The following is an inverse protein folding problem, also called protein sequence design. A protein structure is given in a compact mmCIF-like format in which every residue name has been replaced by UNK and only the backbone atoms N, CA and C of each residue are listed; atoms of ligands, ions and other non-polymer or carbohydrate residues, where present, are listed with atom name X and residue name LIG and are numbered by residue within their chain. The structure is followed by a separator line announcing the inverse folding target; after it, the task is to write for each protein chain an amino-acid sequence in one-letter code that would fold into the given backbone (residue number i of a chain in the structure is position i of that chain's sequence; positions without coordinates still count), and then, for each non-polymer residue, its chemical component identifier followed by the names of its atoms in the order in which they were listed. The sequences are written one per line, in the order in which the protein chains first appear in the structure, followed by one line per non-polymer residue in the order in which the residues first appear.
data_IF_665339755799
#
_entry.id   IF_665339755799
#
_cell.length_a   1.000
_cell.length_b   1.000
_cell.length_c   1.000
_cell.angle_alpha   90.00
_cell.angle_beta   90.00
_cell.angle_gamma   90.00
#
_symmetry.space_group_name_H-M   'P 1'
#
loop_
_entity.id
_entity.type
_entity.pdbx_description
1 polymer ?
#
# COMPACT_ATOMS: atom_id res chain seq x y z
N UNK A 1 -18.98 8.24 0.87
CA UNK A 1 -17.47 8.10 1.81
C UNK A 1 -16.55 9.07 1.77
N UNK A 2 -15.86 9.93 2.48
CA UNK A 2 -14.68 11.10 2.17
C UNK A 2 -13.57 10.36 2.04
N UNK A 3 -12.60 10.73 1.18
CA UNK A 3 -11.49 10.22 0.40
C UNK A 3 -10.18 9.73 1.60
N UNK A 4 -10.91 10.42 3.22
CA UNK A 4 -9.88 9.89 4.13
C UNK A 4 -10.70 9.11 4.59
N UNK A 5 -12.08 8.54 5.01
CA UNK A 5 -12.65 7.78 5.43
C UNK A 5 -12.58 6.55 4.12
N UNK A 6 -12.38 6.39 3.26
CA UNK A 6 -12.04 5.40 2.11
C UNK A 6 -10.55 4.97 2.65
N UNK A 7 -9.75 6.19 2.40
CA UNK A 7 -8.38 5.25 2.94
C UNK A 7 -8.21 4.83 4.35
N UNK A 8 -8.98 5.50 5.21
CA UNK A 8 -9.10 4.68 6.40
C UNK A 8 -9.44 3.14 6.51
N UNK A 9 -10.79 2.74 5.70
CA UNK A 9 -11.67 1.76 5.10
C UNK A 9 -10.21 0.73 4.91
N UNK A 10 -9.25 1.15 3.81
CA UNK A 10 -8.40 0.64 3.26
C UNK A 10 -7.55 -0.11 3.82
N UNK A 11 -7.08 0.82 5.03
CA UNK A 11 -5.81 0.21 5.81
C UNK A 11 -6.78 -0.40 6.90
N UNK A 12 -7.35 -0.38 7.12
CA UNK A 12 -8.37 -1.21 7.88
C UNK A 12 -8.72 -2.30 7.63
N UNK A 13 -9.32 -2.92 6.05
CA UNK A 13 -9.03 -4.25 5.42
C UNK A 13 -7.98 -4.85 5.65
N UNK A 14 -6.91 -3.93 5.04
CA UNK A 14 -5.78 -4.24 4.81
C UNK A 14 -4.86 -4.74 6.30
N UNK A 15 -4.94 -4.58 7.05
CA UNK A 15 -4.72 -4.40 8.71
C UNK A 15 -5.33 -6.51 8.63
N UNK A 16 -6.53 -6.60 8.46
CA UNK A 16 -7.12 -7.90 8.69
C UNK A 16 -6.54 -8.68 7.74
N UNK A 17 -6.23 -8.40 7.06
CA UNK A 17 -4.96 -9.43 5.44
C UNK A 17 -3.56 -9.74 6.01
N UNK A 18 -3.03 -8.70 6.56
CA UNK A 18 -1.67 -9.18 7.32
C UNK A 18 -1.67 -9.82 8.25
N UNK A 19 -2.81 -9.56 8.97
CA UNK A 19 -3.15 -10.12 10.36
C UNK A 19 -1.68 -9.27 11.48
N UNK A 20 -0.61 -9.96 11.68
CA UNK A 20 0.28 -9.64 12.87
C UNK A 20 1.27 -8.17 11.85
N UNK A 21 1.43 -7.79 10.84
CA UNK A 21 2.15 -7.15 10.40
C UNK A 21 1.22 -5.70 10.29
N UNK A 22 2.63 -4.70 10.67
CA UNK A 22 1.85 -3.52 10.91
C UNK A 22 1.66 -2.99 9.98
N UNK A 23 0.74 -2.08 9.92
CA UNK A 23 -0.56 -1.30 8.56
C UNK A 23 -0.74 -0.24 9.54
N UNK A 24 -0.28 1.33 8.81
CA UNK A 24 -0.40 2.52 9.79
C UNK A 24 -0.46 3.51 8.29
N UNK A 25 -0.92 4.78 8.37
CA UNK A 25 -0.89 5.98 7.48
C UNK A 25 -0.15 6.71 7.74
N UNK A 26 0.89 6.52 8.48
CA UNK A 26 1.72 7.90 8.81
C UNK A 26 2.82 7.22 7.90
N UNK A 27 3.63 8.02 7.48
CA UNK A 27 4.90 7.51 6.40
C UNK A 27 5.81 7.57 7.41
N UNK A 28 6.06 8.13 8.93
CA UNK A 28 6.99 8.26 9.31
C UNK A 28 7.36 6.98 10.22
N UNK A 29 6.48 6.43 10.10
CA UNK A 29 6.72 4.98 10.84
C UNK A 29 7.45 3.53 9.67
N UNK A 30 7.55 4.17 8.72
CA UNK A 30 8.36 2.96 7.58
C UNK A 30 9.96 3.08 8.27
N UNK A 31 10.35 4.13 8.94
CA UNK A 31 11.57 4.92 9.21
C UNK A 31 11.46 4.42 10.52
N UNK A 32 10.27 4.56 11.98
CA UNK A 32 10.67 4.78 13.38
C UNK A 32 10.03 3.15 13.67
N UNK A 33 9.30 2.06 12.95
CA UNK A 33 8.40 0.98 13.23
C UNK A 33 9.49 0.04 12.74
N UNK A 34 10.60 0.23 11.73
CA UNK A 34 10.67 -1.27 10.88
C UNK A 34 11.70 -1.95 11.41
N UNK A 35 12.21 -1.47 13.25
CA UNK A 35 12.59 -2.87 13.96
C UNK A 35 11.73 -3.63 14.96
N UNK A 36 10.05 -2.75 14.53
CA UNK A 36 9.33 -3.57 15.41
C UNK A 36 8.53 -4.60 15.02
N UNK A 37 9.08 -4.39 13.75
CA UNK A 37 7.77 -5.38 12.55
C UNK A 37 8.32 -6.14 11.91
N UNK A 38 7.90 -7.54 11.50
CA UNK A 38 8.39 -7.79 10.46
C UNK A 38 8.48 -6.98 8.79
N UNK A 39 7.39 -6.60 8.95
CA UNK A 39 6.62 -6.02 7.56
C UNK A 39 5.89 -5.00 7.74
N UNK A 40 5.67 -3.96 7.21
CA UNK A 40 5.22 -2.69 7.33
C UNK A 40 4.52 -2.41 6.17
N UNK A 41 3.18 -1.66 5.80
CA UNK A 41 2.70 -1.12 5.04
C UNK A 41 2.02 -0.08 5.32
N UNK A 42 2.26 0.96 5.10
CA UNK A 42 1.58 2.59 4.96
C UNK A 42 1.23 2.80 3.36
N UNK A 43 -0.38 3.08 3.76
CA UNK A 43 -1.08 3.87 3.35
C UNK A 43 -0.79 5.00 3.15
N UNK A 44 -0.66 5.67 1.92
CA UNK A 44 -0.44 7.02 1.79
C UNK A 44 -1.36 7.64 1.03
N UNK A 45 -2.05 8.97 1.41
CA UNK A 45 -2.77 9.78 0.35
C UNK A 45 -1.37 9.84 -1.02
N UNK A 46 -1.82 9.53 -2.23
CA UNK A 46 -0.80 10.05 -3.58
C UNK A 46 -1.10 11.52 -3.49
N UNK A 47 -0.27 12.61 -3.13
CA UNK A 47 -0.30 13.84 -2.32
C UNK A 47 -1.38 14.61 -3.54
N UNK A 48 -2.61 15.29 -2.87
CA UNK A 48 -3.34 16.35 -3.33
C UNK A 48 -2.28 17.13 -4.01
N UNK A 49 -2.81 17.36 -5.57
CA UNK A 49 -1.77 18.42 -6.31
C UNK A 49 -1.45 18.72 -5.75
N UNK A 50 0.08 18.71 -5.72
CA UNK A 50 1.37 20.05 -5.18
C UNK A 50 0.73 20.99 -6.39
N UNK A 51 0.38 22.25 -6.15
CA UNK A 51 0.17 23.30 -6.96
C UNK A 51 -1.05 23.18 -7.93
N UNK A 52 -2.54 23.63 -6.98
CA UNK A 52 -3.09 24.70 -7.87
C UNK A 52 -4.28 24.47 -8.50
N UNK A 53 -5.19 23.02 -8.71
CA UNK A 53 -6.54 23.29 -8.71
C UNK A 53 -7.03 23.26 -7.80
N UNK A 54 -8.25 24.31 -7.29
CA UNK A 54 -9.20 24.16 -5.87
C UNK A 54 -9.90 22.86 -6.66
N UNK A 55 -10.62 22.06 -5.70
CA UNK A 55 -11.67 21.18 -5.06
C UNK A 55 -11.97 21.29 -6.36
N UNK A 56 -11.88 19.84 -7.24
CA UNK A 56 -12.78 19.40 -8.24
C UNK A 56 -13.33 18.46 -7.04
N UNK A 57 -14.66 18.93 -6.52
CA UNK A 57 -15.14 17.91 -5.70
C UNK A 57 -15.95 16.83 -6.54
N UNK A 58 -15.46 16.99 -8.32
CA UNK A 58 -16.04 15.75 -9.23
C UNK A 58 -14.94 15.01 -9.66
N UNK A 59 -13.41 15.08 -8.97
CA UNK A 59 -12.89 13.79 -9.34
C UNK A 59 -13.51 12.51 -8.76
N UNK A 60 -13.88 11.49 -9.95
CA UNK A 60 -14.60 10.55 -9.93
C UNK A 60 -13.60 9.44 -9.41
N UNK A 61 -12.20 9.81 -9.76
CA UNK A 61 -10.93 9.08 -9.69
C UNK A 61 -9.73 9.99 -8.68
N UNK A 62 -9.68 9.21 -7.42
CA UNK A 62 -9.04 9.29 -6.60
C UNK A 62 -7.46 8.06 -6.43
N UNK A 63 -6.35 8.74 -6.87
CA UNK A 63 -5.20 7.64 -6.39
C UNK A 63 -4.55 7.95 -5.44
N UNK A 64 -4.32 6.68 -5.24
CA UNK A 64 -3.52 6.48 -3.36
C UNK A 64 -2.19 5.73 -3.98
N UNK A 65 -1.59 5.50 -2.82
CA UNK A 65 -0.15 5.06 -3.01
C UNK A 65 -0.34 4.12 -1.53
N UNK A 66 0.58 2.51 -1.67
CA UNK A 66 0.90 1.63 -0.75
C UNK A 66 1.93 1.38 -0.34
N UNK A 67 3.04 1.29 0.57
CA UNK A 67 4.35 1.55 0.38
C UNK A 67 4.35 -0.07 1.71
N UNK A 68 4.44 -0.84 0.55
CA UNK A 68 5.24 -2.34 1.47
C UNK A 68 6.58 -2.52 1.83
N UNK A 69 6.75 -2.97 2.94
CA UNK A 69 8.51 -2.88 3.07
C UNK A 69 9.10 -3.95 4.44
N UNK A 70 9.94 -4.74 3.82
CA UNK A 70 10.44 -5.60 5.06
C UNK A 70 11.80 -5.45 5.49
N UNK A 71 12.76 -5.42 6.34
CA UNK A 71 14.33 -5.23 6.54
C UNK A 71 14.27 -6.50 6.32
N UNK A 72 15.37 -6.83 5.60
CA UNK A 72 16.45 -7.82 5.47
C UNK A 72 17.61 -7.82 5.47
N UNK A 73 18.02 -9.21 5.84
CA UNK A 73 19.86 -9.29 6.53
C UNK A 73 20.59 -8.85 4.93
N UNK A 74 21.65 -8.48 5.21
CA UNK A 74 22.48 -8.26 4.05
C UNK A 74 22.73 -9.59 3.28
N UNK A 75 23.21 -11.03 4.13
CA UNK A 75 23.25 -12.21 3.33
C UNK A 75 21.91 -12.73 2.83
N UNK A 76 20.65 -11.47 2.70
CA UNK A 76 19.30 -12.28 1.72
C UNK A 76 19.57 -12.41 -0.06
N UNK A 77 19.03 -13.07 -0.28
CA UNK A 77 19.97 -13.73 -1.95
C UNK A 77 18.43 -12.53 -2.52
N UNK A 78 19.22 -12.13 -4.00
CA UNK A 78 17.99 -11.36 -5.07
C UNK A 78 17.12 -12.61 -5.02
N UNK A 79 16.85 -13.75 -4.89
CA UNK A 79 15.81 -14.53 -5.12
C UNK A 79 14.73 -14.35 -3.97
N UNK A 80 15.68 -14.30 -2.83
CA UNK A 80 14.92 -14.28 -1.68
C UNK A 80 14.26 -12.85 -1.54
N UNK A 81 14.46 -12.18 -2.30
CA UNK A 81 13.77 -10.86 -2.31
C UNK A 81 12.48 -10.65 -3.02
N UNK A 82 13.14 -11.07 -3.96
CA UNK A 82 12.36 -11.30 -4.72
C UNK A 82 10.85 -12.13 -4.59
N UNK A 83 11.27 -13.36 -3.55
CA UNK A 83 10.23 -14.24 -3.58
C UNK A 83 9.00 -13.12 -1.87
N UNK A 84 9.74 -12.22 -1.50
CA UNK A 84 8.97 -11.06 -0.36
C UNK A 84 8.65 -10.15 -0.89
N UNK A 85 9.22 -9.62 -2.29
CA UNK A 85 8.44 -8.75 -3.06
C UNK A 85 6.74 -9.40 -3.42
N UNK A 86 7.18 -10.35 -4.23
CA UNK A 86 5.78 -11.17 -4.72
C UNK A 86 4.54 -11.66 -3.22
N UNK A 87 5.29 -12.08 -2.13
CA UNK A 87 4.21 -11.94 -0.97
C UNK A 87 3.41 -10.66 -0.61
N UNK A 88 4.05 -9.39 -0.95
CA UNK A 88 4.02 -8.15 -0.80
C UNK A 88 2.47 -8.08 -2.24
N UNK A 89 2.97 -8.79 -3.08
CA UNK A 89 1.94 -7.67 -4.33
C UNK A 89 0.92 -8.98 -3.95
N UNK A 90 1.24 -10.31 -3.28
CA UNK A 90 -0.32 -11.47 -3.48
C UNK A 90 -1.61 -10.56 -2.30
N UNK A 91 -1.02 -9.80 -1.44
CA UNK A 91 -1.48 -9.53 -0.22
C UNK A 91 -2.18 -8.32 -0.92
N UNK A 92 -1.77 -7.72 -1.79
CA UNK A 92 -2.15 -6.52 -2.43
C UNK A 92 -3.23 -7.05 -3.17
N UNK A 93 -2.80 -7.33 -3.92
CA UNK A 93 -4.23 -8.70 -4.76
C UNK A 93 -5.76 -9.39 -4.35
N UNK A 94 -4.98 -9.74 -2.85
CA UNK A 94 -6.29 -10.05 -2.04
C UNK A 94 -7.05 -8.92 -1.67
N UNK A 95 -6.10 -7.83 -1.20
CA UNK A 95 -7.05 -6.54 -1.01
C UNK A 95 -8.35 -6.16 -2.14
N UNK A 96 -7.49 -6.15 -3.35
CA UNK A 96 -8.34 -5.02 -4.08
C UNK A 96 -9.12 -6.63 -4.22
N UNK A 97 -9.18 -7.81 -4.44
CA UNK A 97 -10.31 -8.59 -5.01
C UNK A 97 -11.26 -9.07 -3.88
N UNK A 98 -10.98 -8.97 -2.47
CA UNK A 98 -11.97 -8.77 -1.20
C UNK A 98 -12.75 -7.63 -1.02
N UNK A 99 -12.30 -6.42 -1.84
CA UNK A 99 -13.10 -5.40 -1.93
C UNK A 99 -14.20 -5.09 -3.19
N UNK A 100 -13.90 -6.29 -3.78
CA UNK A 100 -15.07 -6.87 -5.35
C UNK A 100 -15.96 -7.54 -4.61
N UNK A 101 -15.89 -8.42 -3.83
CA UNK A 101 -16.90 -9.15 -2.71
C UNK A 101 -17.41 -8.41 -1.86
N UNK A 102 -17.01 -7.44 -0.93
CA UNK A 102 -17.71 -6.40 -0.41
C UNK A 102 -19.26 -6.17 -0.54
N UNK A 103 -20.05 -5.91 0.55
CA UNK A 103 -21.56 -5.28 0.39
C UNK A 103 -21.72 -3.90 -0.32
N UNK A 104 -20.31 -2.97 0.13
CA UNK A 104 -20.39 -1.54 -0.37
C UNK A 104 -18.51 -1.35 -0.23
N UNK A 105 -18.79 -2.14 -2.22
CA UNK A 105 -17.07 -2.39 -2.37
C UNK A 105 -17.00 -0.78 -2.59
N UNK A 106 -15.48 -0.20 -2.45
CA UNK A 106 -14.50 0.94 -2.13
C UNK A 106 -14.32 0.89 -3.89
N UNK A 107 -14.08 0.23 -4.73
CA UNK A 107 -14.22 -0.03 -5.71
C UNK A 107 -12.46 0.23 -5.96
N UNK A 108 -11.66 -0.78 -5.67
CA UNK A 108 -10.64 -0.32 -5.87
C UNK A 108 -9.79 -0.91 -7.25
N UNK A 109 -9.14 -0.99 -7.76
CA UNK A 109 -8.41 -0.96 -8.99
C UNK A 109 -6.35 -0.25 -8.37
N UNK A 110 -5.67 -1.51 -9.03
CA UNK A 110 -4.72 -1.58 -8.73
C UNK A 110 -4.17 -0.87 -10.38
N UNK A 111 -3.03 0.16 -10.35
CA UNK A 111 -2.78 0.87 -11.24
C UNK A 111 -1.36 0.48 -11.36
N UNK A 112 -0.63 0.12 -10.79
CA UNK A 112 0.58 -0.21 -10.94
C UNK A 112 1.75 -0.96 -9.67
N UNK A 113 2.31 -1.21 -9.93
CA UNK A 113 3.42 -2.22 -8.46
C UNK A 113 4.78 -1.77 -8.93
N UNK A 114 5.84 -1.60 -8.24
CA UNK A 114 7.17 -1.33 -8.63
C UNK A 114 7.88 -1.49 -7.49
N UNK A 115 8.67 -2.84 -7.35
CA UNK A 115 8.87 -3.69 -6.34
C UNK A 115 10.77 -2.95 -6.46
N UNK A 116 11.45 -3.52 -5.42
CA UNK A 116 13.16 -2.86 -5.42
C UNK A 116 14.19 -2.95 -6.37
N UNK A 117 13.60 -4.39 -6.99
CA UNK A 117 14.48 -4.95 -7.67
C UNK A 117 15.68 -5.38 -7.68
N UNK A 118 15.87 -5.39 -5.95
CA UNK A 118 17.03 -6.36 -5.78
C UNK A 118 18.05 -5.49 -5.32
N UNK A 119 17.95 -3.90 -5.74
CA UNK A 119 18.50 -3.17 -5.97
C UNK A 119 19.08 -2.35 -4.46
N UNK A 120 18.22 -2.48 -3.55
CA UNK A 120 18.40 -2.02 -2.02
C UNK A 120 19.36 -2.68 -0.96
N UNK A 121 19.96 -2.80 -0.49
CA UNK A 121 20.61 -3.83 0.03
C UNK A 121 20.16 -3.91 1.59
N UNK A 122 19.30 -3.59 2.15
CA UNK A 122 18.59 -3.94 3.18
C UNK A 122 17.41 -3.83 3.37
N UNK A 123 16.19 -3.85 2.18
CA UNK A 123 14.84 -3.70 2.58
C UNK A 123 14.51 -4.84 1.28
N UNK A 124 13.49 -5.78 1.19
CA UNK A 124 12.54 -5.77 0.06
C UNK A 124 11.56 -4.66 -0.21
N UNK A 125 11.11 -4.30 -0.81
CA UNK A 125 10.49 -3.24 -0.61
C UNK A 125 8.97 -2.94 -2.07
N UNK A 126 7.84 -2.85 -1.81
CA UNK A 126 6.96 -2.71 -3.11
C UNK A 126 6.32 -1.18 -3.03
N UNK A 127 6.04 -0.15 -3.74
CA UNK A 127 5.37 0.75 -3.96
C UNK A 127 4.45 0.60 -5.51
N UNK A 128 2.61 0.39 -4.45
CA UNK A 128 1.40 0.38 -5.65
C UNK A 128 1.16 1.47 -5.36
N UNK A 129 0.81 1.65 -6.59
CA UNK A 129 -0.02 2.58 -6.82
C UNK A 129 -1.48 2.13 -7.26
N UNK A 130 -2.56 2.73 -6.44
CA UNK A 130 -4.19 2.54 -6.65
C UNK A 130 -4.77 3.52 -6.65
N UNK A 131 -6.06 3.14 -7.16
CA UNK A 131 -7.18 4.26 -7.44
C UNK A 131 -8.61 3.48 -6.80
N UNK A 132 -9.21 4.58 -6.55
CA UNK A 132 -10.99 4.30 -6.16
C UNK A 132 -11.54 4.75 -7.97
N UNK A 133 -12.16 3.50 -8.10
CA UNK A 133 -12.82 3.97 -9.31
C UNK A 133 -14.26 3.88 -9.21
N UNK A 134 -15.23 5.24 -9.20
CA UNK A 134 -16.49 5.01 -8.62
C UNK A 134 -17.61 5.29 -9.72
N UNK A 135 -16.77 5.01 -11.13
CA UNK A 135 -17.55 4.79 -12.61
C UNK A 135 -18.71 4.29 -12.87
#
# INVERSE_FOLDING_TARGET
MTPEQRLNTVKDNLKQIVGIHHVTRNYSDLDTEMDKHERIYAVLSSGFPQFGSLYDTEDEVHNFMIVAQQLVNESTTGEQKEAIEFSMLEVIKELVAQDGEANEPLNLELVSARTSRQMDPIHAWVLFELRFNDL
#
